data_IF_165401214351
#
_entry.id   IF_165401214351
#
_cell.length_a   1.000
_cell.length_b   1.000
_cell.length_c   1.000
_cell.angle_alpha   90.00
_cell.angle_beta   90.00
_cell.angle_gamma   90.00
#
_symmetry.space_group_name_H-M   'P 1'
#
loop_
_entity.id
_entity.type
_entity.pdbx_description
1 polymer ?
#
# COMPACT_ATOMS: atom_id res chain seq x y z
N UNK A 1 7.06 10.95 -6.10
CA UNK A 1 6.10 9.63 -5.32
C UNK A 1 4.82 8.95 -6.47
N UNK A 2 4.93 7.85 -6.25
CA UNK A 2 3.50 6.86 -6.92
C UNK A 2 2.84 6.26 -5.77
N UNK A 3 1.79 6.62 -6.10
CA UNK A 3 0.85 5.91 -5.06
C UNK A 3 -0.41 5.34 -6.03
N UNK A 4 0.40 3.72 -5.99
CA UNK A 4 -0.19 2.59 -6.81
C UNK A 4 -1.54 2.43 -6.48
N UNK A 5 -2.16 2.09 -5.36
CA UNK A 5 -3.39 1.92 -5.20
C UNK A 5 -4.53 3.12 -4.24
N UNK A 6 -4.15 3.75 -5.24
CA UNK A 6 -4.76 5.69 -4.00
C UNK A 6 -5.71 5.78 -3.46
N UNK A 7 -6.86 4.71 -4.17
CA UNK A 7 -8.50 5.49 -4.19
C UNK A 7 -9.09 4.65 -2.77
N UNK A 8 -9.28 5.74 -1.74
CA UNK A 8 -9.96 6.77 -1.58
C UNK A 8 -8.97 7.94 -1.86
N UNK A 9 -7.89 8.14 -1.51
CA UNK A 9 -6.89 9.18 -1.62
C UNK A 9 -6.41 9.66 -0.24
N UNK A 10 -6.85 9.27 0.73
CA UNK A 10 -6.47 9.40 2.10
C UNK A 10 -4.57 9.64 2.51
N UNK A 11 -3.97 8.57 1.71
CA UNK A 11 -2.74 8.57 1.93
C UNK A 11 -1.78 9.12 0.57
N UNK A 12 -2.50 9.23 -0.38
CA UNK A 12 -2.18 10.59 -1.38
C UNK A 12 -2.06 11.97 -0.95
N UNK A 13 -3.42 12.31 -0.32
CA UNK A 13 -3.64 13.39 0.25
C UNK A 13 -2.79 13.78 1.48
N UNK A 14 -2.71 12.95 2.18
CA UNK A 14 -1.67 13.16 3.44
C UNK A 14 -0.19 13.14 3.33
N UNK A 15 0.63 12.87 2.06
CA UNK A 15 1.67 12.70 1.66
C UNK A 15 1.64 14.15 1.00
N UNK A 16 0.78 14.83 0.96
CA UNK A 16 1.27 15.57 -0.22
C UNK A 16 1.83 16.92 -0.20
N UNK A 17 1.89 17.31 1.39
CA UNK A 17 3.00 18.21 1.99
C UNK A 17 4.48 17.74 2.05
N UNK A 18 4.80 16.56 1.95
CA UNK A 18 6.07 15.91 1.97
C UNK A 18 6.74 15.28 0.66
N UNK A 19 6.12 15.62 -0.39
CA UNK A 19 6.33 15.40 -1.78
C UNK A 19 6.06 16.78 -2.81
N UNK A 20 7.11 16.50 -3.68
CA UNK A 20 7.10 17.81 -4.50
C UNK A 20 6.21 17.49 -5.71
N UNK A 21 6.09 16.04 -6.06
CA UNK A 21 5.13 15.29 -6.50
C UNK A 21 4.45 14.32 -6.43
N UNK A 22 2.90 13.63 -6.96
CA UNK A 22 2.25 12.52 -6.10
C UNK A 22 1.59 12.21 -7.31
N UNK A 23 2.04 11.03 -8.13
CA UNK A 23 0.79 10.45 -8.71
C UNK A 23 0.21 9.61 -8.18
N UNK A 24 -1.41 9.52 -8.13
CA UNK A 24 -2.44 9.11 -7.52
C UNK A 24 -3.02 7.85 -8.65
N UNK A 25 -2.39 6.84 -8.68
CA UNK A 25 -2.90 5.65 -9.51
C UNK A 25 -3.88 4.67 -8.50
N UNK A 26 -5.11 4.56 -9.46
CA UNK A 26 -6.30 3.57 -9.27
C UNK A 26 -6.91 2.83 -10.10
N UNK A 27 -6.94 1.45 -10.11
CA UNK A 27 -7.84 0.36 -11.18
C UNK A 27 -9.28 1.21 -11.38
N UNK A 28 -9.85 1.88 -10.25
CA UNK A 28 -11.35 1.61 -10.20
C UNK A 28 -11.29 3.31 -10.51
N UNK A 29 -12.02 3.84 -11.53
CA UNK A 29 -12.38 5.47 -12.16
C UNK A 29 -13.70 5.86 -11.35
N UNK A 30 -14.48 4.71 -10.43
CA UNK A 30 -15.24 5.34 -9.87
C UNK A 30 -14.79 5.71 -8.38
N UNK A 31 -13.93 5.18 -7.82
CA UNK A 31 -13.51 5.29 -6.73
C UNK A 31 -12.26 6.42 -6.73
N UNK A 32 -11.46 6.80 -7.94
CA UNK A 32 -10.59 7.67 -8.06
C UNK A 32 -11.74 9.61 -8.33
N UNK A 33 -12.65 9.39 -8.55
CA UNK A 33 -13.18 10.56 -8.12
C UNK A 33 -13.64 11.29 -6.71
N UNK A 34 -13.43 10.43 -5.70
CA UNK A 34 -13.18 10.20 -4.18
C UNK A 34 -11.74 11.09 -4.10
N UNK A 35 -10.86 10.32 -4.95
CA UNK A 35 -9.65 11.72 -4.74
C UNK A 35 -9.30 12.45 -5.76
N UNK A 36 -10.25 12.89 -6.16
CA UNK A 36 -10.44 14.62 -6.63
C UNK A 36 -11.57 15.02 -6.13
N UNK A 37 -12.32 14.57 -5.03
CA UNK A 37 -12.88 15.47 -4.09
C UNK A 37 -11.92 16.10 -2.86
N UNK A 38 -11.13 14.74 -2.40
CA UNK A 38 -10.58 14.56 -1.51
C UNK A 38 -9.32 16.05 -1.76
N UNK A 39 -8.92 15.73 -3.01
CA UNK A 39 -7.57 17.22 -3.70
C UNK A 39 -8.49 17.97 -3.59
N UNK A 40 -9.56 18.58 -4.26
CA UNK A 40 -10.38 19.55 -4.31
C UNK A 40 -10.20 19.97 -2.84
N UNK A 41 -10.66 19.79 -2.33
CA UNK A 41 -11.45 19.82 -0.81
C UNK A 41 -9.98 20.61 -0.16
N UNK A 42 -8.93 19.97 0.37
CA UNK A 42 -7.85 20.14 0.34
C UNK A 42 -6.78 21.15 -0.22
N UNK A 43 -7.29 21.60 -0.96
CA UNK A 43 -6.55 22.76 -2.01
C UNK A 43 -5.26 22.25 -2.50
N UNK A 44 -5.09 21.00 -2.87
CA UNK A 44 -3.79 20.38 -2.80
C UNK A 44 -3.37 20.46 -4.81
N UNK A 45 -2.17 20.80 -4.96
CA UNK A 45 -1.96 21.04 -6.59
C UNK A 45 -0.61 20.23 -7.22
N UNK A 46 -0.20 19.70 -5.88
CA UNK A 46 1.07 18.75 -6.30
C UNK A 46 0.07 17.05 -6.41
N UNK A 47 -0.83 16.55 -6.83
CA UNK A 47 -1.18 15.38 -6.85
C UNK A 47 -2.03 15.17 -8.05
N UNK A 48 -1.61 14.58 -9.04
CA UNK A 48 -2.06 13.85 -10.54
C UNK A 48 -2.54 12.73 -10.47
N UNK A 49 -3.96 12.61 -10.92
CA UNK A 49 -4.41 11.19 -10.86
C UNK A 49 -4.38 10.40 -12.41
N UNK A 50 -4.07 9.07 -11.86
CA UNK A 50 -4.11 8.35 -13.47
C UNK A 50 -4.58 6.99 -13.11
N UNK A 51 -5.48 6.98 -13.94
CA UNK A 51 -6.98 5.51 -13.86
C UNK A 51 -6.11 4.53 -14.72
N UNK A 52 -5.49 3.18 -13.79
CA UNK A 52 -4.38 2.22 -14.64
C UNK A 52 -4.76 1.12 -13.52
N UNK A 53 -4.14 -0.01 -13.83
CA UNK A 53 -4.30 -0.99 -13.58
C UNK A 53 -3.05 -1.22 -12.47
N UNK A 54 -2.74 -1.39 -11.70
CA UNK A 54 -1.01 -1.33 -10.87
C UNK A 54 0.00 -2.77 -11.03
N UNK A 55 -0.75 -3.51 -11.48
CA UNK A 55 -0.47 -4.93 -12.08
C UNK A 55 0.66 -4.41 -13.33
N UNK A 56 -0.24 -3.93 -14.27
CA UNK A 56 0.48 -3.57 -15.55
C UNK A 56 0.26 -1.66 -15.68
N UNK A 57 1.21 -0.59 -14.69
CA UNK A 57 0.90 0.69 -15.01
C UNK A 57 1.64 1.14 -15.75
N UNK A 58 1.15 2.33 -16.69
CA UNK A 58 1.58 3.07 -18.08
C UNK A 58 2.93 3.44 -17.69
N UNK A 59 3.63 3.20 -16.55
CA UNK A 59 5.19 3.82 -16.02
C UNK A 59 6.41 3.74 -16.77
N UNK A 60 6.96 4.40 -17.16
CA UNK A 60 8.66 3.94 -17.48
C UNK A 60 9.17 3.51 -15.88
N UNK A 61 9.84 1.89 -16.39
CA UNK A 61 10.69 1.72 -15.28
C UNK A 61 11.50 2.44 -14.19
N UNK A 62 12.09 2.24 -13.48
CA UNK A 62 13.18 3.23 -12.91
C UNK A 62 12.81 4.94 -12.50
N UNK A 63 11.50 5.29 -12.95
CA UNK A 63 11.25 6.85 -12.75
C UNK A 63 10.60 7.45 -11.33
N UNK A 64 10.56 6.63 -10.43
CA UNK A 64 9.79 6.79 -8.98
C UNK A 64 10.79 7.01 -7.80
N UNK A 65 11.07 8.03 -7.09
CA UNK A 65 12.10 7.97 -5.68
C UNK A 65 11.44 7.14 -4.80
N UNK A 66 9.78 6.90 -4.87
CA UNK A 66 8.76 6.43 -4.00
C UNK A 66 8.03 5.85 -4.58
N UNK A 67 7.58 4.48 -4.52
CA UNK A 67 6.31 3.71 -4.82
C UNK A 67 5.79 3.59 -3.43
N UNK A 68 4.52 3.59 -3.20
CA UNK A 68 3.57 3.15 -2.24
C UNK A 68 2.58 2.24 -2.26
N UNK A 69 2.85 0.91 -2.24
CA UNK A 69 1.25 -0.22 -2.82
C UNK A 69 0.82 -0.28 -1.71
N UNK A 70 -0.63 0.40 -1.10
CA UNK A 70 -1.37 0.89 -0.09
C UNK A 70 -2.56 -0.41 -0.67
N UNK A 71 -1.92 -1.80 -1.02
CA UNK A 71 -2.52 -2.96 -1.36
C UNK A 71 -4.27 -3.11 -1.06
N UNK A 72 -4.87 -3.60 -2.28
CA UNK A 72 -6.10 -4.42 -2.00
C UNK A 72 -5.90 -5.33 -1.01
N UNK A 73 -6.86 -5.87 0.56
CA UNK A 73 -6.41 -6.38 1.44
C UNK A 73 -8.04 -6.71 1.99
N UNK A 74 -7.90 -7.96 2.29
CA UNK A 74 -9.17 -8.58 3.31
C UNK A 74 -9.45 -7.54 4.29
N UNK A 75 -8.69 -6.66 5.18
CA UNK A 75 -9.37 -5.54 6.15
C UNK A 75 -9.56 -6.38 7.14
N UNK A 76 -9.66 -7.05 7.44
CA UNK A 76 -9.81 -8.18 8.89
C UNK A 76 -8.82 -7.12 10.19
N UNK A 77 -7.72 -6.13 9.75
CA UNK A 77 -7.59 -5.27 10.65
C UNK A 77 -8.35 -4.10 11.14
N UNK A 78 -9.15 -3.90 10.61
CA UNK A 78 -10.47 -3.00 10.57
C UNK A 78 -11.87 -3.18 10.73
N UNK A 79 -11.97 -4.08 11.66
CA UNK A 79 -13.06 -4.92 11.76
C UNK A 79 -14.52 -4.24 12.45
N UNK A 80 -13.87 -3.02 13.20
CA UNK A 80 -14.72 -2.26 13.77
C UNK A 80 -15.57 -0.93 12.70
N UNK A 81 -14.63 -0.72 11.88
CA UNK A 81 -14.92 0.19 10.79
C UNK A 81 -15.90 -0.92 9.70
N UNK A 82 -15.77 -1.99 9.52
CA UNK A 82 -16.14 -2.93 8.36
C UNK A 82 -16.63 -4.31 9.01
N UNK A 83 -17.50 -4.32 9.79
CA UNK A 83 -17.81 -5.59 10.63
C UNK A 83 -18.65 -6.52 9.83
N UNK A 84 -18.97 -5.87 8.94
CA UNK A 84 -19.38 -7.02 7.44
C UNK A 84 -18.64 -8.02 6.61
N UNK A 85 -16.86 -7.46 6.68
CA UNK A 85 -15.83 -7.77 6.38
C UNK A 85 -15.61 -9.83 7.31
N UNK A 86 -16.18 -9.83 8.62
CA UNK A 86 -16.10 -10.48 8.94
C UNK A 86 -16.82 -11.82 8.38
N UNK A 87 -17.97 -11.31 7.79
CA UNK A 87 -18.91 -12.70 7.44
C UNK A 87 -18.73 -13.02 6.07
N UNK A 88 -17.86 -11.59 5.43
CA UNK A 88 -18.34 -11.84 3.68
C UNK A 88 -17.19 -12.13 3.13
N UNK A 89 -15.64 -12.04 3.94
CA UNK A 89 -14.10 -12.80 3.65
C UNK A 89 -13.84 -13.81 4.03
N UNK A 90 -13.55 -14.84 3.10
CA UNK A 90 -13.49 -16.49 3.15
C UNK A 90 -11.71 -16.02 2.85
N UNK A 91 -11.53 -17.69 3.48
CA UNK A 91 -9.98 -17.62 3.30
C UNK A 91 -9.38 -18.01 1.81
N UNK A 92 -10.41 -18.19 0.76
CA UNK A 92 -10.17 -18.28 -0.82
C UNK A 92 -9.83 -16.94 -1.33
N UNK A 93 -10.67 -16.11 -0.41
CA UNK A 93 -10.44 -14.76 -0.82
C UNK A 93 -9.20 -13.91 -0.06
N UNK A 94 -8.77 -14.12 0.78
CA UNK A 94 -7.41 -13.69 1.58
C UNK A 94 -6.52 -14.35 0.52
N UNK A 95 -6.72 -15.39 0.12
CA UNK A 95 -5.61 -15.57 -0.90
C UNK A 95 -5.56 -15.09 -2.07
N UNK A 96 -6.43 -15.44 -2.84
CA UNK A 96 -6.95 -14.16 -4.09
C UNK A 96 -6.06 -12.62 -3.71
N UNK A 97 -6.63 -12.36 -2.64
CA UNK A 97 -6.16 -11.03 -2.42
C UNK A 97 -3.95 -10.66 -2.44
N UNK A 98 -3.89 -11.85 -1.80
CA UNK A 98 -2.32 -11.86 -1.29
C UNK A 98 -1.58 -12.22 -2.77
N UNK A 99 -2.28 -13.20 -3.78
CA UNK A 99 -2.23 -13.10 -5.28
C UNK A 99 -1.98 -11.64 -6.03
N UNK A 100 -2.85 -10.95 -5.69
CA UNK A 100 -3.07 -9.96 -6.33
C UNK A 100 -1.67 -8.89 -5.50
N UNK A 101 -1.69 -8.67 -4.67
CA UNK A 101 -0.68 -8.02 -3.83
C UNK A 101 0.65 -8.32 -4.20
N UNK A 102 0.86 -9.59 -4.43
CA UNK A 102 1.98 -10.06 -4.87
C UNK A 102 2.63 -9.73 -6.06
N UNK A 103 1.99 -9.45 -7.41
CA UNK A 103 1.67 -9.27 -8.71
C UNK A 103 2.01 -7.21 -8.45
N UNK A 104 1.30 -6.74 -7.90
CA UNK A 104 1.31 -5.48 -7.30
C UNK A 104 2.70 -5.06 -7.12
N UNK A 105 3.34 -5.78 -6.34
CA UNK A 105 4.62 -5.66 -5.56
C UNK A 105 5.84 -6.06 -6.72
N UNK A 106 5.33 -6.61 -7.12
CA UNK A 106 6.59 -7.63 -8.38
C UNK A 106 6.01 -6.26 -9.34
N UNK A 107 5.54 -5.42 -9.84
CA UNK A 107 5.16 -4.05 -10.49
C UNK A 107 5.90 -2.86 -10.19
N UNK A 108 5.74 -3.09 -8.86
CA UNK A 108 6.35 -1.43 -8.09
C UNK A 108 7.48 -1.87 -7.82
N UNK A 109 8.35 -2.67 -7.64
CA UNK A 109 9.81 -3.12 -7.56
C UNK A 109 10.39 -2.19 -9.01
N UNK A 110 9.58 -2.67 -10.19
CA UNK A 110 10.38 -2.45 -11.46
C UNK A 110 9.85 -0.48 -11.59
N UNK A 111 8.95 -0.04 -11.28
CA UNK A 111 8.85 1.41 -11.14
C UNK A 111 9.76 2.33 -10.18
N UNK A 112 10.30 1.56 -8.86
CA UNK A 112 11.25 2.53 -8.68
C UNK A 112 12.75 2.42 -8.70
N UNK A 113 12.94 3.35 -9.06
CA UNK A 113 14.42 4.37 -8.92
C UNK A 113 15.51 3.37 -8.25
N UNK A 114 17.08 3.49 -8.42
CA UNK A 114 17.91 2.66 -8.03
C UNK A 114 18.15 3.26 -6.50
N UNK A 115 18.08 2.74 -5.49
CA UNK A 115 18.27 3.59 -4.25
C UNK A 115 16.97 3.74 -3.66
N UNK A 116 15.80 4.45 -4.60
CA UNK A 116 14.56 4.78 -3.84
C UNK A 116 14.09 3.31 -3.06
N UNK A 117 13.00 4.09 -2.88
CA UNK A 117 12.13 3.38 -1.42
C UNK A 117 10.69 2.71 -2.00
N UNK A 118 10.45 1.70 -1.82
CA UNK A 118 9.15 0.65 -2.01
C UNK A 118 8.63 0.54 -0.45
N UNK A 119 7.44 0.95 -0.48
CA UNK A 119 6.61 1.00 0.64
C UNK A 119 5.25 0.32 1.02
N UNK A 120 5.85 -0.87 1.44
CA UNK A 120 3.77 -1.58 1.26
C UNK A 120 3.07 -1.93 2.81
N UNK A 121 2.00 -1.34 2.32
CA UNK A 121 0.79 -0.95 3.51
C UNK A 121 -0.24 -1.68 3.32
N UNK A 122 -1.24 -2.62 4.42
CA UNK A 122 -2.19 -3.23 4.28
C UNK A 122 -3.00 -3.07 5.44
N UNK A 123 -4.34 -3.14 5.65
CA UNK A 123 -5.39 -3.16 6.73
C UNK A 123 -5.38 -4.55 6.72
N UNK A 124 -5.00 -5.67 7.14
CA UNK A 124 -4.87 -6.58 7.16
C UNK A 124 -3.75 -7.29 8.40
N UNK A 125 -4.64 -8.22 9.04
CA UNK A 125 -3.44 -9.18 10.45
C UNK A 125 -3.06 -10.32 9.85
N UNK A 126 -3.40 -11.16 8.39
CA UNK A 126 -3.62 -12.42 7.87
C UNK A 126 -2.02 -12.71 7.64
N UNK A 127 -1.48 -13.64 7.75
CA UNK A 127 -0.01 -14.17 7.77
C UNK A 127 0.20 -13.98 6.05
N UNK A 128 -1.35 -14.86 5.37
CA UNK A 128 -1.14 -14.87 3.64
C UNK A 128 -1.10 -13.36 2.95
N UNK A 129 -1.76 -12.31 3.67
CA UNK A 129 -1.41 -10.98 3.08
C UNK A 129 0.19 -9.97 3.77
N UNK A 130 0.35 -10.62 4.76
CA UNK A 130 1.92 -9.92 5.38
C UNK A 130 2.94 -10.45 4.72
N UNK A 131 3.34 -11.67 5.87
CA UNK A 131 4.44 -12.06 5.89
C UNK A 131 4.99 -13.34 4.66
N UNK A 132 4.07 -13.78 4.22
CA UNK A 132 3.55 -14.48 3.10
C UNK A 132 3.93 -14.09 1.93
N UNK A 133 3.61 -12.43 1.45
CA UNK A 133 3.67 -11.71 0.51
C UNK A 133 4.48 -11.11 0.46
N UNK A 134 5.78 -10.68 1.75
CA UNK A 134 6.69 -10.47 1.57
C UNK A 134 7.90 -11.55 1.35
N UNK A 135 8.01 -12.15 2.40
CA UNK A 135 8.83 -13.40 1.97
C UNK A 135 8.79 -14.08 0.61
N UNK A 136 7.72 -13.56 -0.43
CA UNK A 136 7.93 -14.28 -1.80
C UNK A 136 8.37 -12.81 -2.49
N UNK A 137 7.73 -11.66 -2.03
CA UNK A 137 8.45 -10.90 -3.17
C UNK A 137 10.55 -10.61 -2.69
N UNK A 138 10.92 -10.86 -1.56
CA UNK A 138 11.41 -10.80 -1.42
C UNK A 138 12.85 -12.02 -2.19
N UNK A 139 12.24 -13.10 -1.86
CA UNK A 139 13.05 -14.76 -2.65
C UNK A 139 12.89 -14.14 -3.93
N UNK A 140 11.78 -13.07 -4.90
CA UNK A 140 11.37 -12.79 -6.09
C UNK A 140 12.38 -11.82 -6.66
N UNK A 141 13.14 -10.95 -5.28
CA UNK A 141 13.89 -9.82 -6.01
C UNK A 141 15.12 -9.65 -4.72
N UNK A 142 16.13 -10.28 -5.12
CA UNK A 142 16.68 -10.74 -4.02
C UNK A 142 17.70 -9.15 -3.50
N UNK A 143 17.60 -8.21 -4.52
CA UNK A 143 18.36 -6.88 -4.09
C UNK A 143 17.62 -5.98 -3.24
N UNK A 144 16.13 -6.42 -2.98
CA UNK A 144 15.22 -5.69 -2.17
C UNK A 144 16.54 -5.60 -0.72
N UNK A 145 16.44 -4.37 -0.03
CA UNK A 145 16.87 -4.02 1.36
C UNK A 145 16.13 -3.51 2.20
N UNK A 146 15.85 -4.43 3.56
CA UNK A 146 14.41 -4.31 4.07
C UNK A 146 15.14 -2.90 5.39
N UNK A 147 13.91 -1.98 5.13
CA UNK A 147 14.82 -0.52 5.69
C UNK A 147 13.91 -0.62 7.35
N UNK A 148 14.52 -0.77 8.64
CA UNK A 148 14.13 -0.66 9.30
C UNK A 148 13.51 0.32 9.61
N UNK A 149 12.05 -0.26 10.39
CA UNK A 149 11.42 1.06 10.95
C UNK A 149 11.15 0.98 12.52
N UNK A 150 11.10 2.02 12.98
CA UNK A 150 10.55 2.28 14.30
C UNK A 150 10.00 3.23 14.85
N UNK A 151 9.03 2.81 15.44
CA UNK A 151 7.74 3.51 15.74
C UNK A 151 7.12 2.96 17.22
N UNK A 152 7.09 3.68 18.35
CA UNK A 152 7.16 3.23 19.84
C UNK A 152 5.54 2.56 19.87
N UNK A 153 4.71 3.05 19.14
CA UNK A 153 3.15 2.34 18.95
C UNK A 153 2.55 1.46 18.48
N UNK A 154 4.33 0.92 17.62
CA UNK A 154 3.76 0.14 16.63
C UNK A 154 4.77 -1.37 17.16
N UNK A 155 4.50 -2.48 16.93
CA UNK A 155 5.46 -3.51 17.32
C UNK A 155 6.25 -3.75 16.14
N UNK A 156 7.34 -4.58 15.58
CA UNK A 156 8.10 -5.46 15.17
C UNK A 156 7.16 -6.70 14.79
N UNK A 157 7.35 -6.39 13.35
CA UNK A 157 6.53 -7.57 12.95
C UNK A 157 7.34 -8.32 11.45
N UNK A 158 8.50 -9.22 11.99
CA UNK A 158 9.08 -9.53 10.24
C UNK A 158 10.14 -8.30 10.07
N UNK A 159 9.95 -8.31 8.65
CA UNK A 159 11.05 -6.62 8.16
C UNK A 159 10.27 -5.23 8.14
N UNK A 160 9.10 -5.85 9.40
CA UNK A 160 8.64 -4.34 9.30
C UNK A 160 7.63 -4.04 10.66
N UNK A 161 6.43 -3.31 10.63
CA UNK A 161 5.73 -3.03 11.69
C UNK A 161 4.26 -3.31 11.72
N UNK A 162 3.70 -3.77 12.62
CA UNK A 162 2.45 -3.86 12.96
C UNK A 162 1.66 -2.89 13.75
N UNK A 163 0.47 -2.29 13.96
CA UNK A 163 -0.15 -2.12 14.93
C UNK A 163 -1.49 -2.79 15.10
N UNK A 164 -2.26 -3.52 16.11
CA UNK A 164 -3.49 -4.20 16.45
C UNK A 164 -4.33 -3.13 16.60
N UNK A 165 -5.76 -3.35 16.67
CA UNK A 165 -6.65 -2.28 17.38
C UNK A 165 -6.76 -2.24 18.63
N UNK A 166 -6.76 -3.46 19.62
CA UNK A 166 -6.26 -3.09 20.98
C UNK A 166 -5.07 -2.61 21.58
N UNK A 167 -4.27 -2.11 20.40
CA UNK A 167 -2.63 -1.31 21.20
C UNK A 167 -3.27 -0.07 21.41
N UNK A 168 -3.75 0.59 20.40
CA UNK A 168 -3.72 2.13 20.34
C UNK A 168 -5.31 2.66 20.15
N UNK A 169 -6.12 1.51 20.55
CA UNK A 169 -7.69 1.92 20.04
C UNK A 169 -7.66 2.42 18.11
N UNK A 170 -7.04 1.99 17.26
CA UNK A 170 -6.72 2.31 15.99
C UNK A 170 -6.72 1.16 15.21
N UNK A 171 -7.16 1.34 14.13
CA UNK A 171 -7.16 0.88 12.72
C UNK A 171 -6.10 -0.85 12.75
N UNK A 172 -6.20 -2.00 12.78
CA UNK A 172 -4.92 -3.01 12.83
C UNK A 172 -4.30 -2.81 10.97
N UNK A 173 -2.68 -2.51 11.40
CA UNK A 173 -2.17 -2.37 10.08
C UNK A 173 -0.38 -2.72 10.11
N UNK A 174 -0.23 -3.35 9.08
CA UNK A 174 0.82 -4.12 8.27
C UNK A 174 1.82 -2.97 7.92
N UNK A 175 2.94 -2.87 8.02
CA UNK A 175 3.39 -1.98 7.29
C UNK A 175 5.31 -2.87 6.58
N UNK A 176 5.12 -2.51 5.55
CA UNK A 176 6.91 -3.28 5.37
C UNK A 176 7.55 -2.15 4.40
N UNK A 177 9.26 -1.69 4.43
CA UNK A 177 9.62 -0.82 3.89
C UNK A 177 11.01 -1.09 3.26
N UNK A 178 11.17 -1.16 1.87
CA UNK A 178 12.75 -1.70 1.30
C UNK A 178 13.03 -0.71 0.34
N UNK A 179 14.92 -0.70 0.53
CA UNK A 179 15.32 0.01 -0.85
C UNK A 179 15.57 -0.74 -1.80
N UNK A 180 15.50 -0.30 -3.06
CA UNK A 180 15.52 -0.75 -4.17
C UNK A 180 17.09 -0.69 -5.03
#
# INVERSE_FOLDING_TARGET
ILDLCAAPGGKSTGLAHKASEIIAADINSSRQKLVSENIKNLGLKNINQVISDGKHPPFVSHSFNKVLVDAPCSGLGVLHRRADARWRISKRDVQNLAEIQKELLASAVRLVEPEGELIYSICTVTKAETNEVVSETERRFPGLKPIKLEDSRWRPYGNGLQILPHDSQTDGMTIFKWKV
#
